data_IF_512472274477
#
_entry.id   IF_512472274477
#
_cell.length_a   1.000
_cell.length_b   1.000
_cell.length_c   1.000
_cell.angle_alpha   90.00
_cell.angle_beta   90.00
_cell.angle_gamma   90.00
#
_symmetry.space_group_name_H-M   'P 1'
#
loop_
_entity.id
_entity.type
_entity.pdbx_description
1 polymer ?
#
# COMPACT_ATOMS: atom_id res chain seq x y z
N UNK A 1 11.73 -17.32 16.74
CA UNK A 1 11.74 -17.58 15.50
C UNK A 1 11.34 -15.66 15.07
N UNK A 2 11.68 -15.61 14.19
CA UNK A 2 12.20 -14.08 13.69
C UNK A 2 10.93 -13.34 13.57
N UNK A 3 10.34 -11.94 14.20
CA UNK A 3 9.66 -10.84 14.15
C UNK A 3 10.37 -10.03 13.09
N UNK A 4 9.68 -9.92 12.11
CA UNK A 4 10.22 -8.61 11.24
C UNK A 4 9.80 -7.39 12.01
N UNK A 5 10.64 -6.80 12.23
CA UNK A 5 10.30 -5.00 12.65
C UNK A 5 10.86 -4.56 12.33
N UNK A 6 9.02 -3.92 11.84
CA UNK A 6 9.26 -2.54 10.51
C UNK A 6 9.22 -1.39 11.71
N UNK A 7 10.37 -0.32 11.58
CA UNK A 7 10.04 0.61 12.12
C UNK A 7 8.55 1.68 11.83
N UNK A 8 7.98 2.24 13.24
CA UNK A 8 7.25 3.11 13.46
C UNK A 8 5.17 2.10 13.06
N UNK A 9 4.91 2.02 14.08
CA UNK A 9 3.43 1.58 14.32
C UNK A 9 3.47 -0.27 13.60
N UNK A 10 2.71 -0.37 14.73
CA UNK A 10 2.00 -2.00 14.51
C UNK A 10 1.02 -2.05 13.70
N UNK A 11 1.71 -2.88 12.08
CA UNK A 11 0.93 -3.00 11.58
C UNK A 11 -0.19 -3.84 11.63
N UNK A 12 -1.14 -3.57 11.75
CA UNK A 12 -2.14 -5.09 12.20
C UNK A 12 -2.54 -5.66 10.73
N UNK A 13 -2.53 -7.21 11.00
CA UNK A 13 -2.97 -7.36 9.68
C UNK A 13 -4.30 -7.68 9.12
N UNK A 14 -5.33 -6.40 10.15
CA UNK A 14 -7.00 -6.32 9.69
C UNK A 14 -6.63 -4.87 9.00
N UNK A 15 -5.53 -3.61 8.98
CA UNK A 15 -5.14 -2.65 8.43
C UNK A 15 -4.31 -2.95 7.07
N UNK A 16 -4.23 -4.23 7.04
CA UNK A 16 -3.42 -4.46 5.55
C UNK A 16 -4.47 -4.91 4.65
N UNK A 17 -4.64 -3.61 2.99
CA UNK A 17 -5.10 -3.64 2.37
C UNK A 17 -4.16 -4.01 0.67
N UNK A 18 -5.35 -4.83 -0.20
CA UNK A 18 -4.71 -5.11 -1.48
C UNK A 18 -4.83 -3.77 -2.34
N UNK A 19 -4.18 -4.02 -3.31
CA UNK A 19 -4.27 -2.74 -4.71
C UNK A 19 -5.86 -1.95 -4.99
N UNK A 20 -6.82 -2.82 -4.46
CA UNK A 20 -8.24 -2.60 -4.78
C UNK A 20 -8.62 -1.89 -4.27
N UNK A 21 -8.43 -2.13 -2.51
CA UNK A 21 -8.47 -1.44 -1.47
C UNK A 21 -7.65 -0.02 -1.37
N UNK A 22 -6.56 0.07 -1.62
CA UNK A 22 -5.26 1.06 -1.95
C UNK A 22 -6.50 1.99 -2.91
N UNK A 23 -6.39 1.37 -4.54
CA UNK A 23 -6.96 2.55 -5.21
C UNK A 23 -8.66 3.11 -4.94
N UNK A 24 -9.10 2.24 -3.94
CA UNK A 24 -10.45 2.77 -4.07
C UNK A 24 -10.09 4.13 -2.54
N UNK A 25 -9.12 4.09 -1.90
CA UNK A 25 -8.73 5.09 -0.75
C UNK A 25 -8.60 6.23 -1.41
N UNK A 26 -7.58 6.02 -2.56
CA UNK A 26 -6.55 6.98 -3.41
C UNK A 26 -7.48 7.52 -4.44
N UNK A 27 -8.93 7.19 -4.37
CA UNK A 27 -9.78 7.78 -5.09
C UNK A 27 -9.17 7.68 -7.04
N UNK A 28 -7.96 6.55 -7.39
CA UNK A 28 -7.70 6.40 -8.44
C UNK A 28 -7.94 5.01 -9.26
N UNK A 29 -7.88 5.26 -10.48
CA UNK A 29 -7.60 3.79 -10.97
C UNK A 29 -6.73 3.09 -10.71
N UNK A 30 -6.95 1.69 -10.87
CA UNK A 30 -5.83 0.91 -10.65
C UNK A 30 -4.52 0.67 -11.72
N UNK A 31 -5.02 1.34 -12.67
CA UNK A 31 -3.80 1.89 -13.88
C UNK A 31 -2.98 2.99 -13.11
N UNK A 32 -3.38 3.64 -12.90
CA UNK A 32 -2.73 4.94 -12.04
C UNK A 32 -1.73 4.79 -10.76
N UNK A 33 -3.01 3.82 -9.93
CA UNK A 33 -1.87 3.45 -8.88
C UNK A 33 -1.01 1.94 -9.27
N UNK A 34 -0.65 1.39 -10.42
CA UNK A 34 0.49 1.06 -10.72
C UNK A 34 1.26 1.23 -11.25
N UNK A 35 1.22 2.76 -12.33
CA UNK A 35 1.66 3.54 -12.67
C UNK A 35 2.68 4.69 -11.29
N UNK A 36 2.06 4.97 -10.35
CA UNK A 36 2.66 5.54 -9.23
C UNK A 36 3.37 4.44 -8.42
N UNK A 37 3.21 2.98 -8.48
CA UNK A 37 3.90 2.40 -8.01
C UNK A 37 5.63 2.08 -8.86
N UNK A 38 5.23 2.09 -10.43
CA UNK A 38 6.11 1.83 -10.91
C UNK A 38 7.20 2.88 -11.32
N UNK A 39 6.68 4.37 -10.51
CA UNK A 39 7.26 5.70 -10.26
C UNK A 39 8.10 5.76 -9.40
N UNK A 40 7.68 4.69 -8.40
CA UNK A 40 8.63 4.98 -6.74
C UNK A 40 7.55 6.28 -6.19
N UNK A 41 6.62 6.92 -6.79
CA UNK A 41 5.65 7.83 -5.70
C UNK A 41 4.63 6.30 -4.46
N UNK A 42 4.12 5.14 -4.72
CA UNK A 42 4.04 5.01 -3.69
C UNK A 42 4.49 3.31 -3.16
N UNK A 43 4.89 2.78 -1.84
CA UNK A 43 5.61 2.05 -1.71
C UNK A 43 4.76 1.05 -1.42
N UNK A 44 4.83 -0.33 -2.18
CA UNK A 44 4.21 -1.58 -1.77
C UNK A 44 4.65 -2.38 -0.04
N UNK A 45 4.14 -2.77 0.58
CA UNK A 45 4.75 -3.05 1.85
C UNK A 45 5.44 -4.51 0.93
N UNK A 46 4.44 -5.26 0.48
CA UNK A 46 4.62 -6.43 -0.04
C UNK A 46 3.99 -6.61 -1.62
N UNK A 47 4.86 -8.24 -2.08
CA UNK A 47 3.60 -8.34 -2.96
C UNK A 47 3.23 -10.21 -2.72
N UNK A 48 2.34 -10.35 -3.05
CA UNK A 48 1.80 -11.63 -2.41
C UNK A 48 2.64 -12.71 -3.26
N UNK A 49 3.00 -13.86 -3.07
CA UNK A 49 3.66 -14.64 -4.24
C UNK A 49 2.53 -15.31 -5.17
N UNK A 50 3.05 -14.73 -6.60
CA UNK A 50 2.02 -15.37 -7.78
C UNK A 50 3.23 -14.34 -8.93
N UNK A 51 2.81 -15.08 -10.33
CA UNK A 51 3.17 -13.91 -11.30
C UNK A 51 2.51 -13.09 -11.39
N UNK A 52 1.31 -12.43 -11.21
CA UNK A 52 0.32 -11.39 -10.92
C UNK A 52 -0.12 -11.57 -9.48
N UNK A 53 0.96 -11.64 -8.29
CA UNK A 53 0.02 -11.33 -6.89
C UNK A 53 -0.24 -10.08 -6.85
N UNK A 54 -1.25 -9.53 -5.92
CA UNK A 54 -1.61 -8.79 -5.47
C UNK A 54 -0.28 -8.01 -4.75
N UNK A 55 -0.20 -6.31 -4.44
CA UNK A 55 0.57 -5.52 -3.91
C UNK A 55 -0.29 -5.55 -2.81
N UNK A 56 0.20 -5.87 -1.79
CA UNK A 56 -0.32 -5.28 -0.05
C UNK A 56 0.46 -3.84 0.61
N UNK A 57 -0.70 -3.11 1.16
CA UNK A 57 -0.53 -1.97 1.57
C UNK A 57 -1.00 -1.73 3.01
N UNK A 58 -0.51 -0.82 3.34
CA UNK A 58 -0.92 -0.63 4.85
C UNK A 58 -1.64 1.01 4.55
N UNK A 59 -3.35 0.19 5.37
CA UNK A 59 -4.11 1.37 5.01
C UNK A 59 -3.88 2.92 5.52
N UNK A 60 -3.05 2.22 6.59
CA UNK A 60 -2.49 4.02 7.41
C UNK A 60 -1.64 4.92 6.84
N UNK A 61 -0.75 4.44 6.03
CA UNK A 61 0.36 4.67 5.00
C UNK A 61 -0.55 5.81 4.15
N UNK A 62 -1.35 4.94 3.04
CA UNK A 62 -2.28 5.05 2.15
C UNK A 62 -3.29 6.17 2.66
N UNK A 63 -3.75 6.22 3.85
CA UNK A 63 -4.36 7.81 3.91
C UNK A 63 -3.91 8.64 4.71
N UNK A 64 -2.16 8.52 4.95
CA UNK A 64 -1.50 9.55 4.99
C UNK A 64 -1.37 10.53 3.91
N UNK A 65 -0.95 9.70 2.66
CA UNK A 65 -0.32 9.80 1.29
C UNK A 65 -1.15 10.55 0.51
N UNK A 66 -2.88 9.99 1.09
CA UNK A 66 -4.00 10.83 0.25
C UNK A 66 -3.71 12.62 1.47
N UNK A 67 -4.00 12.73 2.49
CA UNK A 67 -3.66 13.92 3.58
C UNK A 67 -2.77 14.87 2.91
N UNK A 68 -1.26 13.65 2.50
CA UNK A 68 -0.17 14.52 2.21
C UNK A 68 -0.15 15.70 0.63
N UNK A 69 -1.05 14.76 -0.37
CA UNK A 69 -1.25 15.29 -1.81
C UNK A 69 -2.39 15.96 -1.34
N UNK A 70 -3.06 16.58 -0.40
CA UNK A 70 -4.17 17.67 -0.46
C UNK A 70 -3.78 19.04 0.30
N UNK A 71 -2.67 19.16 0.85
CA UNK A 71 -1.71 20.13 1.36
C UNK A 71 -1.10 21.22 0.06
#
# INVERSE_FOLDING_TARGET
MTGFIAPNGSVSPKDLIGSGGAAALLQVDKSTLSRRISSGKIKPLARLDGPHGPFVFDRSEIEQLVKESTK
#
